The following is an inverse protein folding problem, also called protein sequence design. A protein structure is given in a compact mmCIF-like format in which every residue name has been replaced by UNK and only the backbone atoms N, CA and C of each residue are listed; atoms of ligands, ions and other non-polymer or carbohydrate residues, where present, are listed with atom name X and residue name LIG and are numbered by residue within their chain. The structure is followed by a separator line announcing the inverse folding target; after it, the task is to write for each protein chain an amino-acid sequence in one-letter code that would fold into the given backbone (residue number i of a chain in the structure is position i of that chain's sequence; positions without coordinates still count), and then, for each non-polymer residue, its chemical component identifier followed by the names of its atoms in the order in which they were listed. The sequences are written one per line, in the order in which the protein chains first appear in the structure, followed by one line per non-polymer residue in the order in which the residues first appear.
data_IF_206703500685
#
_entry.id   IF_206703500685
#
_cell.length_a   1.000
_cell.length_b   1.000
_cell.length_c   1.000
_cell.angle_alpha   90.00
_cell.angle_beta   90.00
_cell.angle_gamma   90.00
#
_symmetry.space_group_name_H-M   'P 1'
#
loop_
_entity.id
_entity.type
_entity.pdbx_description
1 polymer ?
#
# COMPACT_ATOMS: atom_id res chain seq x y z
N UNK A 1 -5.94 -35.40 14.68
CA UNK A 1 -5.26 -36.21 15.67
C UNK A 1 -3.90 -34.97 16.18
N UNK A 2 -3.56 -33.79 15.61
CA UNK A 2 -2.52 -33.29 16.20
C UNK A 2 -3.27 -32.27 17.25
N UNK A 3 -4.05 -31.25 16.99
CA UNK A 3 -4.82 -30.79 17.67
C UNK A 3 -5.32 -30.83 19.28
N UNK A 4 -5.75 -32.35 19.29
CA UNK A 4 -6.18 -33.14 20.97
C UNK A 4 -4.72 -33.27 21.22
N UNK A 5 -3.46 -33.67 20.70
CA UNK A 5 -2.45 -33.82 21.47
C UNK A 5 -1.68 -32.61 22.04
N UNK A 6 -1.97 -31.46 21.13
CA UNK A 6 -1.66 -30.19 21.79
C UNK A 6 -2.21 -29.45 22.53
N UNK A 7 -3.38 -29.81 23.10
CA UNK A 7 -4.62 -29.39 23.97
C UNK A 7 -4.14 -30.11 24.96
N UNK A 8 -3.68 -31.33 25.23
CA UNK A 8 -3.15 -32.38 26.39
C UNK A 8 -1.87 -32.11 26.94
N UNK A 9 -1.02 -31.47 25.81
CA UNK A 9 0.09 -30.96 26.23
C UNK A 9 0.25 -29.82 26.88
N UNK A 10 -1.09 -28.54 26.55
CA UNK A 10 -1.25 -27.47 26.91
C UNK A 10 -1.86 -27.78 27.95
N UNK A 11 -3.10 -28.28 28.33
CA UNK A 11 -3.60 -28.88 30.17
C UNK A 11 -2.51 -29.23 30.96
N UNK A 12 -1.26 -29.14 30.80
CA UNK A 12 -0.04 -30.22 31.31
C UNK A 12 0.72 -28.81 31.72
N UNK A 13 0.61 -27.27 30.77
CA UNK A 13 1.22 -26.36 31.29
C UNK A 13 0.62 -25.41 31.71
N UNK A 14 -0.72 -25.31 33.02
CA UNK A 14 -1.32 -24.40 33.61
C UNK A 14 -0.78 -24.03 34.85
N UNK A 15 0.28 -24.67 35.42
CA UNK A 15 1.27 -24.00 36.13
C UNK A 15 3.04 -23.17 35.71
N UNK A 16 3.30 -23.56 34.42
CA UNK A 16 4.41 -22.61 33.87
C UNK A 16 4.10 -21.39 33.79
N UNK A 17 5.01 -20.56 34.67
CA UNK A 17 4.70 -18.83 34.41
C UNK A 17 5.10 -18.33 33.04
N UNK A 18 4.66 -19.37 31.85
CA UNK A 18 4.72 -18.62 30.22
C UNK A 18 3.61 -18.22 29.86
N UNK A 19 3.33 -16.79 29.51
CA UNK A 19 2.07 -16.39 29.18
C UNK A 19 1.74 -17.58 27.85
N UNK A 20 0.29 -17.49 27.78
CA UNK A 20 -0.41 -17.92 27.06
C UNK A 20 -0.22 -17.15 25.70
N UNK A 21 -0.79 -18.00 23.96
CA UNK A 21 -0.72 -16.96 23.12
C UNK A 21 -1.82 -15.55 23.71
N UNK A 22 -1.04 -14.15 24.11
CA UNK A 22 -1.34 -13.11 24.40
C UNK A 22 -1.99 -12.72 22.82
N UNK A 23 -3.03 -12.20 22.83
CA UNK A 23 -3.74 -12.02 21.84
C UNK A 23 -3.48 -9.95 21.33
N UNK A 24 -2.83 -9.79 22.96
CA UNK A 24 -2.57 -8.53 22.85
C UNK A 24 -1.00 -8.14 21.73
N UNK A 25 -0.46 -9.09 21.21
CA UNK A 25 0.31 -9.14 20.04
C UNK A 25 -0.25 -9.42 18.23
N UNK A 26 -1.59 -9.36 18.79
CA UNK A 26 -2.10 -10.18 17.30
C UNK A 26 -2.08 -9.32 16.18
N UNK A 27 -1.11 -8.58 15.33
CA UNK A 27 -1.45 -7.75 14.09
C UNK A 27 -2.53 -9.22 13.43
N UNK A 28 -3.34 -8.60 12.46
CA UNK A 28 -3.81 -9.67 12.23
C UNK A 28 -2.95 -10.02 10.84
N UNK A 29 -3.41 -10.84 10.54
CA UNK A 29 -1.92 -12.04 9.57
C UNK A 29 -1.75 -11.07 8.32
N UNK A 30 -3.47 -10.43 7.69
CA UNK A 30 -2.95 -9.42 6.61
C UNK A 30 -2.30 -7.98 6.93
N UNK A 31 -1.93 -8.19 8.09
CA UNK A 31 -0.67 -6.84 8.67
C UNK A 31 0.91 -7.64 8.51
N UNK A 32 0.60 -8.64 8.80
CA UNK A 32 2.07 -9.20 8.75
C UNK A 32 2.55 -9.84 7.33
N UNK A 33 1.27 -9.60 6.51
CA UNK A 33 1.65 -9.96 4.95
C UNK A 33 1.64 -8.56 4.34
N UNK A 34 1.03 -7.33 5.22
CA UNK A 34 1.15 -6.49 4.38
C UNK A 34 2.76 -6.06 3.31
N UNK A 35 2.51 -6.50 2.14
CA UNK A 35 4.13 -6.09 1.24
C UNK A 35 3.92 -4.49 1.43
N UNK A 36 5.32 -4.04 2.21
CA UNK A 36 5.59 -2.81 1.59
C UNK A 36 5.95 -2.79 0.49
N UNK A 37 5.46 -1.32 -0.60
CA UNK A 37 6.17 -0.84 -1.77
C UNK A 37 7.69 -1.11 -1.42
N UNK A 38 8.50 -1.53 -2.80
CA UNK A 38 9.63 -1.01 -2.62
C UNK A 38 9.79 0.14 -2.94
N UNK A 39 11.09 1.03 -2.43
CA UNK A 39 11.33 2.59 -2.72
C UNK A 39 10.99 2.70 -4.29
N UNK A 40 11.40 1.83 -5.29
CA UNK A 40 11.79 2.22 -6.79
C UNK A 40 9.87 2.24 -7.38
N UNK A 41 9.10 1.44 -6.47
CA UNK A 41 7.79 1.25 -6.80
C UNK A 41 6.57 2.75 -6.52
N UNK A 42 7.08 3.11 -5.19
CA UNK A 42 6.68 4.49 -4.86
C UNK A 42 7.38 5.74 -5.47
N UNK A 43 8.53 5.86 -6.50
CA UNK A 43 9.07 6.84 -6.68
C UNK A 43 8.84 6.42 -8.89
N UNK A 44 8.13 5.19 -8.92
CA UNK A 44 7.46 4.99 -10.19
C UNK A 44 6.44 5.51 -9.87
N UNK A 45 5.08 5.17 -9.21
CA UNK A 45 3.89 5.69 -9.25
C UNK A 45 3.75 7.28 -9.22
N UNK A 46 4.68 7.97 -8.55
CA UNK A 46 4.94 9.26 -8.20
C UNK A 46 4.75 9.85 -9.66
N UNK A 47 5.87 9.10 -10.34
CA UNK A 47 6.62 9.92 -11.61
C UNK A 47 5.98 9.60 -12.87
N UNK A 48 4.84 8.45 -12.99
CA UNK A 48 3.43 8.10 -13.98
C UNK A 48 2.82 9.46 -12.99
N UNK A 49 2.23 10.04 -11.89
CA UNK A 49 1.30 11.14 -11.66
C UNK A 49 1.35 12.25 -12.10
N UNK A 50 2.80 12.53 -11.91
CA UNK A 50 3.42 13.95 -12.55
C UNK A 50 4.10 13.97 -14.13
N UNK A 51 3.69 12.84 -14.84
CA UNK A 51 3.71 12.67 -16.18
C UNK A 51 2.51 13.12 -16.41
N UNK A 52 1.24 13.11 -15.85
CA UNK A 52 -0.15 12.89 -16.31
C UNK A 52 -0.90 14.05 -16.28
N UNK A 53 0.07 14.50 -14.85
CA UNK A 53 -0.17 15.94 -14.37
C UNK A 53 0.49 17.38 -15.82
N UNK A 54 1.61 16.85 -16.24
CA UNK A 54 2.54 17.11 -17.43
C UNK A 54 1.33 17.33 -18.73
N UNK A 55 1.20 15.94 -18.70
CA UNK A 55 0.47 16.08 -20.30
C UNK A 55 -0.80 17.60 -20.33
N UNK A 56 -2.00 17.08 -19.20
CA UNK A 56 -3.12 17.86 -19.57
C UNK A 56 -2.81 19.36 -18.98
N UNK A 57 -1.15 19.63 -18.54
CA UNK A 57 -0.78 21.17 -18.87
C UNK A 57 -0.37 21.82 -20.29
N UNK A 58 0.06 20.70 -20.80
CA UNK A 58 0.66 20.49 -22.10
C UNK A 58 -0.73 20.83 -22.84
N UNK A 59 -1.86 19.92 -23.40
CA UNK A 59 -2.85 20.07 -23.32
C UNK A 59 -3.54 21.58 -23.76
N UNK A 60 -3.65 22.15 -22.42
CA UNK A 60 -4.37 23.03 -22.25
C UNK A 60 -3.39 24.60 -22.55
N UNK A 61 -1.99 24.31 -22.67
CA UNK A 61 -1.10 25.32 -23.77
C UNK A 61 -1.45 24.96 -24.92
N UNK A 62 -1.51 24.24 -25.40
CA UNK A 62 -1.69 23.80 -27.03
C UNK A 62 -3.27 24.55 -27.30
N UNK A 63 -4.01 24.25 -26.73
CA UNK A 63 -5.66 24.56 -27.11
C UNK A 63 -5.11 26.59 -26.68
N UNK A 64 -5.07 26.74 -25.96
CA UNK A 64 -4.45 28.37 -25.77
C UNK A 64 -4.00 28.58 -26.89
N UNK A 65 -2.54 28.24 -27.51
CA UNK A 65 -1.48 28.42 -28.32
C UNK A 65 -2.68 28.79 -29.89
N UNK A 66 -3.94 27.67 -29.89
CA UNK A 66 -4.81 27.42 -31.11
C UNK A 66 -5.31 29.02 -31.08
N UNK A 67 -6.06 29.43 -30.08
CA UNK A 67 -6.67 30.14 -29.77
C UNK A 67 -6.21 31.62 -29.98
N UNK A 68 -5.08 31.80 -29.70
CA UNK A 68 -4.47 32.81 -29.54
C UNK A 68 -3.95 33.44 -31.07
N UNK A 69 -3.38 32.15 -32.07
CA UNK A 69 -3.44 32.45 -33.15
C UNK A 69 -4.72 32.49 -34.23
N UNK A 70 -6.00 32.21 -33.51
CA UNK A 70 -6.93 32.83 -34.59
C UNK A 70 -7.33 34.45 -34.26
N UNK A 71 -6.94 34.57 -33.19
CA UNK A 71 -7.27 36.08 -32.68
C UNK A 71 -6.14 37.37 -33.65
N UNK A 72 -5.08 36.67 -34.33
CA UNK A 72 -4.17 37.56 -35.14
C UNK A 72 -4.18 37.60 -36.45
N UNK A 73 -5.10 37.13 -37.03
CA UNK A 73 -5.36 37.31 -38.14
C UNK A 73 -6.39 38.17 -38.61
N UNK A 74 -6.10 39.47 -38.00
CA UNK A 74 -7.18 40.89 -38.35
C UNK A 74 -6.46 41.24 -39.26
#
# INVERSE_FOLDING_TARGET
MATLKYKEWLSKRVNDNIPGPSLEGAQSMEEYLRVVPSELEIIKQDFERKSLEFEKRIEKLEEKKMYLRLDVDV
#
